data_IF_876689666263
#
_entry.id   IF_876689666263
#
_cell.length_a   1.000
_cell.length_b   1.000
_cell.length_c   1.000
_cell.angle_alpha   90.00
_cell.angle_beta   90.00
_cell.angle_gamma   90.00
#
_symmetry.space_group_name_H-M   'P 1'
#
loop_
_entity.id
_entity.type
_entity.pdbx_description
1 polymer ?
#
# COMPACT_ATOMS: atom_id res chain seq x y z
N UNK A 1 0.69 -1.86 -9.75
CA UNK A 1 0.62 -2.69 -8.40
C UNK A 1 -0.54 -3.02 -7.61
N UNK A 2 -1.18 -3.98 -7.28
CA UNK A 2 -2.22 -4.53 -6.80
C UNK A 2 -1.77 -5.28 -5.43
N UNK A 3 -2.46 -4.62 -3.89
CA UNK A 3 -2.50 -4.84 -3.01
C UNK A 3 -3.80 -5.66 -2.60
N UNK A 4 -3.56 -7.01 -2.43
CA UNK A 4 -4.33 -8.03 -1.83
C UNK A 4 -4.61 -8.12 0.20
N UNK A 5 -5.10 -8.41 0.28
CA UNK A 5 -5.96 -8.98 1.81
C UNK A 5 -6.87 -9.98 2.11
N UNK A 6 -6.55 -11.30 2.53
CA UNK A 6 -7.42 -12.38 2.56
C UNK A 6 -8.52 -12.86 0.97
N UNK A 7 -7.47 -12.33 -0.01
CA UNK A 7 -8.19 -12.94 -1.35
C UNK A 7 -8.82 -11.48 -2.00
N UNK A 8 -8.95 -10.38 -1.66
CA UNK A 8 -9.40 -9.31 -2.26
C UNK A 8 -8.36 -8.44 -2.69
N UNK A 9 -8.47 -7.86 -3.69
CA UNK A 9 -7.44 -6.71 -3.73
C UNK A 9 -8.38 -5.58 -2.86
N UNK A 10 -7.35 -4.47 -2.44
CA UNK A 10 -7.93 -3.72 -1.34
C UNK A 10 -7.49 -2.43 -1.65
N UNK A 11 -6.08 -2.39 -2.74
CA UNK A 11 -5.61 -1.36 -3.06
C UNK A 11 -4.98 -1.57 -4.35
N UNK A 12 -5.55 -0.43 -5.48
CA UNK A 12 -4.94 -1.08 -7.14
C UNK A 12 -4.13 0.43 -7.29
N UNK A 13 -2.71 0.78 -8.01
CA UNK A 13 -2.42 1.88 -8.01
C UNK A 13 -0.85 2.13 -8.92
N UNK A 14 0.09 2.69 -9.26
CA UNK A 14 1.32 2.59 -9.78
C UNK A 14 1.97 2.66 -8.67
N UNK A 15 3.09 1.96 -8.79
CA UNK A 15 4.55 1.83 -8.28
C UNK A 15 4.22 2.66 -7.33
N UNK A 16 4.65 4.29 -7.72
CA UNK A 16 5.02 5.65 -6.71
C UNK A 16 4.00 5.83 -6.28
N UNK A 17 2.66 5.72 -6.64
CA UNK A 17 0.83 5.61 -5.53
C UNK A 17 1.22 4.77 -4.35
N UNK A 18 1.82 3.71 -4.35
CA UNK A 18 1.54 2.72 -3.51
C UNK A 18 2.61 2.94 -2.05
N UNK A 19 4.01 3.69 -2.94
CA UNK A 19 5.14 3.60 -2.14
C UNK A 19 4.83 5.02 -1.43
N UNK A 20 4.56 6.33 -1.79
CA UNK A 20 3.97 7.46 -1.97
C UNK A 20 3.04 8.22 -1.34
N UNK A 21 2.43 7.42 -1.20
CA UNK A 21 0.71 7.79 -0.98
C UNK A 21 -0.41 6.66 -0.91
N UNK A 22 -0.04 5.39 -0.22
CA UNK A 22 -1.15 4.24 0.06
C UNK A 22 -2.27 5.07 0.39
N UNK A 23 -3.33 4.44 0.03
CA UNK A 23 -4.63 4.82 0.67
C UNK A 23 -4.88 3.69 1.47
N UNK A 24 -5.21 2.85 1.47
CA UNK A 24 -5.67 1.45 2.36
C UNK A 24 -4.64 1.66 3.55
N UNK A 25 -5.02 1.47 5.02
CA UNK A 25 -4.39 0.95 6.19
C UNK A 25 -3.25 -0.05 5.91
N UNK A 26 -4.17 -1.59 5.08
CA UNK A 26 -3.14 -2.41 5.03
C UNK A 26 -1.90 -2.12 4.10
N UNK A 27 -2.13 -1.10 2.66
CA UNK A 27 -1.15 -0.92 2.31
C UNK A 27 0.28 -0.43 3.23
N UNK A 28 -0.47 1.11 4.02
CA UNK A 28 0.15 1.75 4.71
C UNK A 28 1.41 0.83 5.55
N UNK A 29 0.58 -0.45 6.64
CA UNK A 29 1.20 -0.94 7.78
C UNK A 29 2.03 -1.75 6.61
N UNK A 30 1.88 -2.39 5.65
CA UNK A 30 2.82 -3.28 4.27
C UNK A 30 4.12 -2.43 4.19
N UNK A 31 3.92 -1.06 3.95
CA UNK A 31 5.12 -0.21 3.63
C UNK A 31 5.94 0.07 4.80
N UNK A 32 5.34 0.37 5.91
CA UNK A 32 5.70 0.66 6.97
C UNK A 32 6.44 -0.21 8.02
N UNK A 33 6.21 -1.59 7.53
CA UNK A 33 6.85 -2.72 7.76
C UNK A 33 8.20 -3.14 7.40
N UNK A 34 8.01 -2.66 5.56
CA UNK A 34 8.99 -2.82 4.73
C UNK A 34 10.29 -3.06 5.80
N UNK A 35 11.20 -4.18 5.78
CA UNK A 35 12.85 -3.26 6.09
C UNK A 35 13.42 -2.43 4.82
N UNK A 36 13.86 -1.01 5.68
CA UNK A 36 14.82 -0.41 5.45
C UNK A 36 15.99 -0.98 5.41
N UNK A 37 17.31 -0.61 4.37
CA UNK A 37 18.68 -0.74 4.45
C UNK A 37 18.84 0.31 5.51
N UNK A 38 18.71 0.96 6.65
CA UNK A 38 19.24 1.99 6.63
C UNK A 38 19.97 1.72 8.36
N UNK A 39 21.36 0.82 8.28
CA UNK A 39 21.75 0.49 9.73
C UNK A 39 21.22 1.77 10.81
N UNK A 40 20.72 1.34 12.02
CA UNK A 40 20.47 2.28 12.94
C UNK A 40 19.24 3.00 13.33
N UNK A 41 18.21 2.87 12.34
CA UNK A 41 16.73 3.65 12.59
C UNK A 41 15.74 2.51 13.18
N UNK A 42 15.79 2.54 14.41
CA UNK A 42 15.10 1.43 14.99
C UNK A 42 13.30 2.53 15.02
N UNK A 43 12.27 1.83 13.74
CA UNK A 43 11.20 1.87 14.09
C UNK A 43 10.57 1.54 14.82
N UNK A 44 9.46 1.97 15.66
CA UNK A 44 8.25 1.58 16.07
C UNK A 44 7.25 1.56 15.05
N UNK A 45 7.39 1.10 13.82
CA UNK A 45 6.28 0.63 13.24
C UNK A 45 4.97 0.21 13.84
N UNK A 46 3.71 0.64 14.10
CA UNK A 46 2.87 0.36 13.88
C UNK A 46 2.84 -1.30 13.41
N UNK A 47 2.96 -2.22 14.51
CA UNK A 47 2.89 -3.58 14.55
C UNK A 47 1.34 -3.78 14.06
N UNK A 48 0.74 -4.57 13.21
CA UNK A 48 -0.20 -4.73 12.88
C UNK A 48 -0.84 -6.06 14.04
N UNK A 49 -2.06 -5.51 15.04
CA UNK A 49 -2.12 -5.75 15.67
C UNK A 49 -3.03 -6.93 15.73
N UNK A 50 -3.33 -8.00 16.63
CA UNK A 50 -4.06 -9.24 16.35
C UNK A 50 -3.90 -9.72 15.26
N UNK A 51 -4.47 -11.65 15.82
CA UNK A 51 -4.09 -12.21 14.70
C UNK A 51 -4.46 -12.55 13.09
N UNK A 52 -4.20 -13.22 12.28
CA UNK A 52 -4.33 -13.24 10.66
C UNK A 52 -5.82 -13.97 11.23
N UNK A 53 -7.20 -13.15 10.32
CA UNK A 53 -8.18 -14.19 9.90
C UNK A 53 -7.77 -15.33 9.32
N UNK A 54 -9.23 -16.66 9.54
CA UNK A 54 -8.89 -17.69 8.98
C UNK A 54 -9.63 -17.35 7.58
N UNK A 55 -8.40 -17.33 6.08
CA UNK A 55 -8.61 -17.19 4.89
C UNK A 55 -10.05 -18.06 4.21
N UNK A 56 -10.27 -19.15 5.21
CA UNK A 56 -11.65 -19.61 4.33
C UNK A 56 -13.11 -19.25 5.46
N UNK A 57 -12.79 -18.66 6.41
CA UNK A 57 -13.89 -17.63 7.07
C UNK A 57 -13.49 -16.34 7.39
N UNK A 58 -13.21 -15.90 6.17
CA UNK A 58 -13.32 -14.33 7.10
C UNK A 58 -14.19 -13.35 7.01
N UNK A 59 -14.02 -12.39 7.87
CA UNK A 59 -14.78 -11.44 8.53
C UNK A 59 -15.93 -11.10 7.80
N UNK A 60 -16.74 -10.42 8.19
CA UNK A 60 -17.85 -9.62 7.65
C UNK A 60 -17.73 -8.27 7.02
N UNK A 61 -18.39 -7.78 6.54
CA UNK A 61 -17.90 -6.39 5.99
C UNK A 61 -16.38 -6.44 5.44
N UNK A 62 -15.93 -4.83 5.75
CA UNK A 62 -13.86 -4.96 5.24
C UNK A 62 -13.74 -6.52 6.03
N UNK A 63 -12.35 -6.91 5.28
CA UNK A 63 -11.63 -8.01 5.87
C UNK A 63 -10.94 -7.98 6.72
N UNK A 64 -10.15 -6.62 6.64
CA UNK A 64 -8.69 -6.17 7.28
C UNK A 64 -9.78 -5.36 8.62
N UNK A 65 -10.85 -5.64 9.01
CA UNK A 65 -11.19 -4.30 10.28
C UNK A 65 -10.91 -4.85 11.51
N UNK A 66 -10.62 -6.30 11.59
CA UNK A 66 -10.27 -7.15 12.94
C UNK A 66 -8.96 -6.16 13.62
N UNK A 67 -8.61 -5.85 12.43
CA UNK A 67 -6.97 -5.17 12.27
C UNK A 67 -6.82 -3.91 12.00
N UNK A 68 -7.64 -3.13 11.60
CA UNK A 68 -7.64 -1.66 11.23
C UNK A 68 -7.83 -0.73 12.39
N UNK A 69 -6.45 0.06 12.56
CA UNK A 69 -6.61 1.44 13.04
C UNK A 69 -7.72 1.89 13.64
N UNK A 70 -8.48 2.36 12.30
CA UNK A 70 -9.39 3.13 11.96
C UNK A 70 -10.74 2.47 11.79
N UNK A 71 -10.73 1.41 12.42
CA UNK A 71 -12.05 0.69 12.06
C UNK A 71 -13.29 1.36 12.05
N UNK A 72 -14.54 1.51 11.78
CA UNK A 72 -15.84 2.14 11.71
C UNK A 72 -16.93 0.83 12.09
N UNK A 73 -18.47 1.20 12.97
CA UNK A 73 -18.81 0.31 12.65
C UNK A 73 -19.45 -0.33 11.17
N UNK A 74 -19.19 0.76 10.59
CA UNK A 74 -20.00 0.56 9.22
C UNK A 74 -18.63 -0.67 8.05
N UNK A 75 -17.47 -0.57 8.88
CA UNK A 75 -16.33 -1.51 8.54
C UNK A 75 -17.09 -2.88 8.64
N UNK A 76 -17.62 -3.09 9.95
CA UNK A 76 -17.80 -4.22 10.35
C UNK A 76 -19.05 -5.09 9.76
N UNK A 77 -19.89 -4.22 9.50
CA UNK A 77 -21.37 -4.40 8.41
C UNK A 77 -21.43 -4.42 7.23
N UNK A 78 -20.11 -3.54 6.39
CA UNK A 78 -20.37 -3.23 4.97
C UNK A 78 -18.92 -3.87 4.37
N UNK A 79 -19.42 -4.43 2.85
CA UNK A 79 -17.98 -4.98 2.26
C UNK A 79 -17.75 -3.22 1.31
N UNK A 80 -16.16 -3.00 1.75
CA UNK A 80 -16.37 -1.47 1.15
C UNK A 80 -16.20 -2.25 -0.72
N UNK A 81 -16.75 -1.55 -1.39
CA UNK A 81 -16.93 -1.22 -3.15
C UNK A 81 -15.10 -0.75 -3.48
N UNK A 82 -14.62 -1.14 -4.42
CA UNK A 82 -14.32 -0.26 -4.66
C UNK A 82 -14.15 1.08 -5.41
N UNK A 83 -13.62 2.33 -5.35
CA UNK A 83 -13.62 3.39 -5.64
C UNK A 83 -12.58 3.70 -6.68
N UNK A 84 -13.23 4.00 -7.61
CA UNK A 84 -11.77 4.74 -8.62
C UNK A 84 -11.48 6.38 -8.24
N UNK A 85 -10.33 6.50 -7.90
CA UNK A 85 -9.82 7.97 -7.77
C UNK A 85 -9.37 8.41 -8.76
N UNK A 86 -8.55 9.73 -9.14
CA UNK A 86 -7.77 10.13 -9.99
C UNK A 86 -6.61 9.34 -10.38
N UNK A 87 -6.24 9.87 -11.80
CA UNK A 87 -5.24 8.28 -11.98
C UNK A 87 -5.44 7.25 -12.42
N UNK A 88 -6.65 6.74 -11.91
CA UNK A 88 -7.02 5.28 -12.37
C UNK A 88 -6.73 4.66 -10.90
N UNK A 89 -6.07 5.00 -10.23
CA UNK A 89 -5.93 4.26 -8.71
C UNK A 89 -6.98 3.80 -8.10
N UNK A 90 -7.29 2.84 -7.69
CA UNK A 90 -8.68 2.11 -6.75
C UNK A 90 -8.02 1.63 -5.00
N UNK A 91 -9.49 1.90 -4.86
CA UNK A 91 -9.39 1.79 -3.13
C UNK A 91 -10.46 1.22 -3.09
N UNK A 92 -10.81 -0.04 -2.05
CA UNK A 92 -11.50 -0.32 -1.42
C UNK A 92 -11.05 0.03 0.10
N UNK A 93 -12.19 1.18 0.80
CA UNK A 93 -11.76 1.54 2.28
C UNK A 93 -12.90 2.39 2.02
N UNK A 94 -13.92 2.27 3.28
CA UNK A 94 -14.78 3.59 3.78
C UNK A 94 -14.03 5.18 3.95
N UNK A 95 -13.10 4.85 4.47
CA UNK A 95 -12.57 6.00 5.25
C UNK A 95 -11.39 6.27 4.63
N UNK A 96 -10.94 6.07 3.22
CA UNK A 96 -9.42 6.39 2.98
C UNK A 96 -9.23 8.11 2.87
N UNK A 97 -10.41 8.63 2.62
CA UNK A 97 -10.38 9.82 2.61
C UNK A 97 -9.86 10.66 3.29
N UNK A 98 -10.90 10.33 5.17
CA UNK A 98 -10.15 10.77 6.16
C UNK A 98 -8.97 10.23 6.66
N UNK A 99 -8.67 9.13 6.16
CA UNK A 99 -7.01 8.12 6.43
C UNK A 99 -6.05 9.19 5.79
N UNK A 100 -6.67 9.77 4.16
CA UNK A 100 -5.56 10.59 3.62
C UNK A 100 -5.42 11.82 4.09
N UNK A 101 -6.02 12.31 4.61
CA UNK A 101 -6.14 13.54 5.61
C UNK A 101 -5.65 13.65 6.47
N UNK A 102 -5.33 12.77 7.67
CA UNK A 102 -4.65 12.40 9.05
C UNK A 102 -3.53 11.21 8.72
N UNK A 103 -2.11 11.72 7.97
CA UNK A 103 -1.09 10.56 7.81
C UNK A 103 -0.30 10.69 9.10
N UNK A 104 -1.23 11.66 10.33
CA UNK A 104 -0.32 11.52 11.61
C UNK A 104 0.17 10.05 12.38
N UNK A 105 -1.06 9.08 11.95
CA UNK A 105 -0.80 7.76 12.34
C UNK A 105 0.04 6.61 11.90
N UNK A 106 0.72 7.29 10.48
CA UNK A 106 1.51 5.98 10.10
C UNK A 106 2.98 6.91 9.03
N UNK A 107 3.77 7.33 9.73
CA UNK A 107 4.87 7.87 9.67
C UNK A 107 5.48 7.03 8.07
N UNK A 108 5.13 7.26 6.76
CA UNK A 108 5.93 6.63 5.93
C UNK A 108 7.40 7.18 5.49
N UNK A 109 8.64 6.68 6.25
CA UNK A 109 9.63 7.38 5.90
C UNK A 109 9.90 7.73 4.57
N UNK A 110 10.86 8.58 4.10
CA UNK A 110 10.75 8.71 2.98
C UNK A 110 11.87 7.92 2.13
N UNK A 111 11.82 7.48 0.94
CA UNK A 111 12.68 6.54 0.10
C UNK A 111 14.38 7.07 0.72
N UNK A 112 14.59 5.67 0.92
CA UNK A 112 15.93 5.86 1.15
C UNK A 112 17.14 6.87 0.00
N UNK A 113 18.08 7.10 0.32
CA UNK A 113 19.10 7.44 -0.68
C UNK A 113 19.46 6.87 -1.84
N UNK A 114 19.61 5.11 -0.97
CA UNK A 114 19.99 4.27 -1.60
C UNK A 114 19.01 3.31 -2.56
N UNK A 115 17.37 3.64 -2.27
CA UNK A 115 16.60 3.07 -3.40
C UNK A 115 16.07 4.20 -4.27
N UNK A 116 16.63 5.57 -3.99
CA UNK A 116 16.53 6.91 -5.25
C UNK A 116 17.47 6.74 -6.27
N UNK A 117 19.10 6.72 -5.85
CA UNK A 117 19.83 6.12 -6.72
C UNK A 117 19.82 4.67 -7.66
N UNK A 118 18.87 3.58 -6.95
CA UNK A 118 18.59 2.76 -7.78
C UNK A 118 17.55 2.36 -8.71
N UNK A 119 16.35 3.54 -8.55
CA UNK A 119 15.49 4.11 -8.89
C UNK A 119 15.91 4.80 -10.36
N UNK A 120 16.73 6.12 -10.16
CA UNK A 120 17.43 6.49 -11.34
C UNK A 120 18.17 5.90 -12.10
N UNK A 121 18.51 4.64 -11.83
CA UNK A 121 19.85 4.01 -12.69
C UNK A 121 18.94 3.25 -13.48
N UNK A 122 17.79 2.52 -13.37
CA UNK A 122 16.53 1.68 -13.69
C UNK A 122 16.28 2.59 -14.40
N UNK A 123 16.15 3.59 -14.44
CA UNK A 123 15.28 4.89 -15.28
C UNK A 123 16.42 4.77 -16.68
N UNK A 124 17.18 4.99 -16.26
CA UNK A 124 18.41 5.37 -17.22
C UNK A 124 18.60 4.19 -18.20
N UNK A 125 18.80 3.06 -17.45
CA UNK A 125 18.74 1.93 -18.20
C UNK A 125 17.39 1.32 -19.21
N UNK A 126 16.42 1.84 -18.77
CA UNK A 126 15.30 1.66 -19.55
C UNK A 126 14.98 2.48 -20.89
N UNK A 127 15.46 4.04 -20.59
CA UNK A 127 15.78 4.70 -21.83
C UNK A 127 16.89 4.48 -22.84
N UNK A 128 17.80 3.87 -22.66
CA UNK A 128 18.39 3.40 -23.48
C UNK A 128 18.61 2.01 -24.04
N UNK A 129 17.26 1.26 -23.75
CA UNK A 129 17.27 -0.12 -24.13
C UNK A 129 16.35 -0.09 -25.52
N UNK A 130 16.53 1.03 -26.05
CA UNK A 130 15.77 0.95 -27.38
C UNK A 130 16.69 0.42 -28.51
N UNK A 131 16.33 -1.42 -28.15
CA UNK A 131 17.16 -2.43 -29.59
C UNK A 131 16.40 -1.76 -30.54
N UNK A 132 17.90 -1.74 -31.77
CA UNK A 132 17.85 -1.44 -33.16
C UNK A 132 17.29 -2.52 -33.61
N UNK A 133 15.90 -1.95 -33.95
CA UNK A 133 15.34 -2.97 -35.10
C UNK A 133 15.62 -3.35 -36.32
N UNK A 134 16.07 -5.19 -35.88
CA UNK A 134 16.16 -5.88 -37.63
C UNK A 134 15.48 -5.53 -38.60
N UNK A 135 16.05 -4.88 -39.59
CA UNK A 135 15.65 -4.81 -40.29
C UNK A 135 16.07 -6.41 -41.91
N UNK A 136 15.99 -7.23 -42.19
CA UNK A 136 16.11 -7.60 -43.00
C UNK A 136 14.63 -8.43 -43.50
#
# INVERSE_FOLDING_TARGET
VAVMYLGQIVELATVDDIFDAPLHPYTQALIASAPQMQPGVARDAPLLQGDLPNPANPPSGCRFHTRCPYVSDECRQVEPIHQVIDGGRQVACHRWQEINRDRSVIQIAPPSAAFLRRRALFEHAATHSSLPSRNS
#
